data_IF_036619044931
#
_entry.id   IF_036619044931
#
_cell.length_a   1.000
_cell.length_b   1.000
_cell.length_c   1.000
_cell.angle_alpha   90.00
_cell.angle_beta   90.00
_cell.angle_gamma   90.00
#
_symmetry.space_group_name_H-M   'P 1'
#
loop_
_entity.id
_entity.type
_entity.pdbx_description
1 polymer ?
#
# COMPACT_ATOMS: atom_id res chain seq x y z
N UNK A 1 -25.34 -22.87 -11.98
CA UNK A 1 -25.16 -21.60 -11.79
C UNK A 1 -23.79 -21.50 -11.06
N UNK A 2 -22.87 -21.80 -11.70
CA UNK A 2 -21.14 -21.53 -10.95
C UNK A 2 -20.59 -19.67 -10.99
N UNK A 3 -20.85 -19.66 -9.67
CA UNK A 3 -20.52 -17.84 -9.46
C UNK A 3 -19.70 -17.40 -9.93
N UNK A 4 -19.55 -16.02 -11.18
CA UNK A 4 -18.34 -15.53 -11.36
C UNK A 4 -17.71 -14.92 -10.43
N UNK A 5 -16.91 -15.70 -9.30
CA UNK A 5 -15.63 -14.82 -8.52
C UNK A 5 -14.62 -14.16 -9.31
N UNK A 6 -14.68 -13.59 -10.19
CA UNK A 6 -13.68 -12.38 -9.99
C UNK A 6 -12.36 -13.19 -8.99
N UNK A 7 -11.19 -13.99 -9.83
CA UNK A 7 -10.12 -14.54 -8.86
C UNK A 7 -9.10 -12.96 -8.95
N UNK A 8 -9.68 -12.09 -7.89
CA UNK A 8 -8.23 -11.68 -7.39
C UNK A 8 -6.96 -12.06 -7.60
N UNK A 9 -6.33 -11.34 -7.92
CA UNK A 9 -4.61 -11.70 -9.02
C UNK A 9 -4.26 -11.61 -7.43
N UNK A 10 -3.35 -12.92 -6.88
CA UNK A 10 -2.39 -12.69 -5.82
C UNK A 10 -1.80 -11.51 -5.42
N UNK A 11 -1.22 -10.62 -6.35
CA UNK A 11 -0.24 -9.43 -6.50
C UNK A 11 -1.48 -8.59 -5.97
N UNK A 12 -2.72 -8.22 -6.20
CA UNK A 12 -3.69 -7.09 -5.47
C UNK A 12 -4.44 -7.38 -4.15
N UNK A 13 -4.50 -8.64 -4.17
CA UNK A 13 -4.66 -8.90 -2.42
C UNK A 13 -3.54 -8.82 -1.89
N UNK A 14 -2.32 -9.30 -2.35
CA UNK A 14 -1.43 -8.95 -0.96
C UNK A 14 -1.00 -7.40 -0.75
N UNK A 15 -0.85 -6.70 -1.96
CA UNK A 15 -0.77 -5.39 -1.93
C UNK A 15 -1.78 -4.76 -1.11
N UNK A 16 -3.23 -4.75 -1.02
CA UNK A 16 -4.08 -4.59 0.42
C UNK A 16 -3.86 -4.86 1.43
N UNK A 17 -3.38 -5.94 1.63
CA UNK A 17 -2.99 -6.32 2.89
C UNK A 17 -1.89 -5.63 3.52
N UNK A 18 -0.68 -5.22 2.66
CA UNK A 18 0.61 -4.69 2.93
C UNK A 18 -0.21 -3.24 3.28
N UNK A 19 -1.03 -2.55 2.51
CA UNK A 19 -0.86 -1.09 2.57
C UNK A 19 -2.43 -0.50 3.25
N UNK A 20 -3.00 -1.98 3.53
CA UNK A 20 -4.16 -1.83 4.95
C UNK A 20 -3.30 -1.93 6.22
N UNK A 21 -1.85 -2.43 6.56
CA UNK A 21 -1.12 -2.97 7.53
C UNK A 21 -0.43 -1.24 7.82
N UNK A 22 0.31 -0.82 6.31
CA UNK A 22 0.64 0.32 6.76
C UNK A 22 -0.20 1.50 6.84
N UNK A 23 -1.32 1.90 6.71
CA UNK A 23 -2.31 2.40 6.99
C UNK A 23 -2.88 2.29 8.41
N UNK A 24 -2.65 1.21 9.50
CA UNK A 24 -2.82 1.37 10.52
C UNK A 24 -1.94 1.45 11.58
N UNK A 25 -0.57 1.11 10.73
CA UNK A 25 0.43 1.47 11.69
C UNK A 25 0.82 3.57 11.42
N UNK A 26 -0.13 4.12 10.69
CA UNK A 26 0.23 5.37 10.42
C UNK A 26 1.30 5.66 9.59
N UNK A 27 1.32 4.73 8.79
CA UNK A 27 2.46 5.16 8.24
C UNK A 27 1.89 5.91 6.48
N UNK A 28 1.16 5.27 6.04
CA UNK A 28 0.21 6.17 5.09
C UNK A 28 -0.66 6.35 5.18
N UNK A 29 -1.68 7.62 4.85
CA UNK A 29 -2.41 8.41 5.11
C UNK A 29 -3.67 7.64 4.51
N UNK A 30 -5.00 7.08 4.90
CA UNK A 30 -5.97 6.52 4.81
C UNK A 30 -6.57 6.83 3.17
N UNK A 31 -6.41 8.10 3.18
CA UNK A 31 -7.01 8.68 1.97
C UNK A 31 -6.01 7.72 0.13
N UNK A 32 -4.59 7.70 0.69
CA UNK A 32 -3.77 7.27 -0.14
C UNK A 32 -3.64 5.51 -0.07
N UNK A 33 -4.40 4.65 0.27
CA UNK A 33 -4.29 3.09 0.69
C UNK A 33 -5.05 2.90 -0.92
N UNK A 34 -5.83 3.14 -1.33
CA UNK A 34 -6.31 2.90 -2.60
C UNK A 34 -5.34 2.92 -3.99
N UNK A 35 -5.00 3.84 -3.82
CA UNK A 35 -3.76 4.14 -5.18
C UNK A 35 -2.48 3.84 -5.26
N UNK A 36 -2.08 3.65 -3.36
CA UNK A 36 -0.71 2.78 -3.51
C UNK A 36 -0.82 1.37 -3.17
N UNK A 37 -1.79 0.71 -3.17
CA UNK A 37 -2.54 -0.70 -3.66
C UNK A 37 -2.20 -0.87 -4.93
N UNK A 38 -3.07 -0.57 -5.60
CA UNK A 38 -2.98 -0.64 -6.99
C UNK A 38 -1.50 -0.71 -7.78
N UNK A 39 -0.55 0.96 -7.08
CA UNK A 39 0.69 1.07 -7.96
C UNK A 39 1.28 -0.17 -7.52
N UNK A 40 1.52 -0.72 -6.23
CA UNK A 40 1.94 -2.08 -5.32
C UNK A 40 1.77 -3.03 -6.71
N UNK A 41 0.22 -3.15 -6.78
CA UNK A 41 -0.11 -4.79 -7.27
C UNK A 41 0.35 -4.96 -9.14
N UNK A 42 0.13 -2.92 -9.58
CA UNK A 42 0.89 -2.85 -11.36
C UNK A 42 2.32 -3.43 -11.51
N UNK A 43 3.35 -3.04 -10.07
CA UNK A 43 4.40 -3.23 -10.30
C UNK A 43 5.11 -1.84 -10.75
N UNK A 44 4.22 -0.86 -10.06
CA UNK A 44 4.58 0.61 -11.13
C UNK A 44 5.88 1.64 -10.22
N UNK A 45 5.82 1.00 -9.11
CA UNK A 45 6.66 1.38 -7.83
C UNK A 45 8.04 1.27 -8.28
N UNK A 46 9.06 2.37 -8.80
CA UNK A 46 9.87 3.32 -8.55
C UNK A 46 10.90 2.99 -7.49
N UNK A 47 12.51 2.80 -7.33
CA UNK A 47 13.05 2.65 -5.95
C UNK A 47 12.90 3.40 -5.47
N UNK A 48 12.59 4.95 -5.86
CA UNK A 48 12.90 6.11 -5.41
C UNK A 48 11.42 6.73 -4.45
N UNK A 49 10.06 5.67 -5.60
CA UNK A 49 9.41 5.55 -4.75
C UNK A 49 8.75 4.68 -3.61
N UNK A 50 10.04 3.98 -3.43
CA UNK A 50 9.67 3.26 -1.56
C UNK A 50 10.75 4.16 -1.17
N UNK A 51 11.72 4.69 -1.57
CA UNK A 51 12.37 5.16 -0.73
C UNK A 51 11.58 6.49 -0.20
N UNK A 52 11.27 7.04 -1.05
CA UNK A 52 10.21 8.38 -0.48
C UNK A 52 9.16 7.73 0.51
N UNK A 53 8.32 6.93 0.20
CA UNK A 53 7.15 6.14 1.34
C UNK A 53 8.09 5.85 2.52
N UNK A 54 9.71 5.45 2.75
CA UNK A 54 10.16 4.92 3.65
C UNK A 54 10.84 6.27 4.40
N UNK A 55 11.19 6.99 3.66
CA UNK A 55 11.81 8.32 4.31
C UNK A 55 10.65 9.13 5.45
N UNK A 56 9.71 9.39 4.09
CA UNK A 56 8.70 9.57 4.80
C UNK A 56 7.58 9.14 6.05
N UNK A 57 7.76 8.43 5.78
CA UNK A 57 7.56 7.36 7.25
C UNK A 57 8.38 7.77 8.64
N UNK A 58 9.50 7.67 8.13
CA UNK A 58 10.55 7.80 9.26
C UNK A 58 10.52 9.25 9.95
N UNK A 59 10.10 10.00 9.03
CA UNK A 59 9.81 11.70 9.99
C UNK A 59 8.61 12.02 10.37
N UNK A 60 7.31 10.91 10.09
CA UNK A 60 6.47 11.27 10.91
C UNK A 60 6.20 10.59 12.18
N UNK A 61 7.53 9.37 12.39
CA UNK A 61 7.37 8.86 13.16
C UNK A 61 8.47 9.61 14.30
N UNK A 62 9.48 10.28 13.78
CA UNK A 62 9.94 11.55 14.43
C UNK A 62 9.46 12.66 15.47
N UNK A 63 8.13 13.09 14.35
CA UNK A 63 7.36 14.02 15.01
C UNK A 63 6.41 14.07 15.96
N UNK A 64 6.07 13.01 16.13
CA UNK A 64 5.24 12.42 17.16
C UNK A 64 5.49 11.80 18.21
N UNK A 65 7.24 11.92 18.84
CA UNK A 65 7.96 11.72 20.56
C UNK A 65 8.03 13.06 20.52
#
# INVERSE_FOLDING_TARGET
>A
MTDGGERVAPARELARRVTARLVAEGVVAAEQRDALAERIAQGAMTQRDWEALVDGTLDLARRGR
#
